data_IF_510349236578
#
_entry.id   IF_510349236578
#
_cell.length_a   1.000
_cell.length_b   1.000
_cell.length_c   1.000
_cell.angle_alpha   90.00
_cell.angle_beta   90.00
_cell.angle_gamma   90.00
#
_symmetry.space_group_name_H-M   'P 1'
#
loop_
_entity.id
_entity.type
_entity.pdbx_description
1 polymer ?
#
# COMPACT_ATOMS: atom_id res chain seq x y z
N UNK A 1 19.98 -28.31 -36.36
CA UNK A 1 19.69 -26.98 -36.69
C UNK A 1 20.59 -26.30 -34.83
N UNK A 2 21.80 -26.13 -34.38
CA UNK A 2 22.70 -24.94 -35.47
C UNK A 2 22.26 -23.84 -35.59
N UNK A 3 22.78 -22.78 -35.03
CA UNK A 3 23.51 -22.06 -35.01
C UNK A 3 23.20 -20.90 -33.31
N UNK A 4 24.16 -20.92 -32.38
CA UNK A 4 25.51 -20.38 -32.13
C UNK A 4 25.51 -18.39 -32.00
N UNK A 5 25.82 -18.00 -31.35
CA UNK A 5 26.55 -16.95 -31.19
C UNK A 5 26.70 -15.71 -31.28
N UNK A 6 26.89 -14.44 -30.80
CA UNK A 6 27.58 -12.90 -31.07
C UNK A 6 26.82 -12.42 -31.13
N UNK A 7 26.92 -10.60 -30.55
CA UNK A 7 27.74 -9.93 -29.94
C UNK A 7 28.68 -8.69 -30.95
N UNK A 8 28.17 -7.93 -30.26
CA UNK A 8 28.90 -6.42 -30.79
C UNK A 8 28.43 -5.73 -31.74
N UNK A 9 27.97 -4.29 -31.71
CA UNK A 9 28.10 -2.66 -31.15
C UNK A 9 28.09 -1.78 -31.83
N UNK A 10 28.11 -0.74 -31.06
CA UNK A 10 28.45 0.65 -31.26
C UNK A 10 27.06 1.76 -32.11
N UNK A 11 26.86 2.77 -31.20
CA UNK A 11 26.89 4.23 -31.32
C UNK A 11 26.14 4.96 -32.51
N UNK A 12 24.97 5.68 -32.04
CA UNK A 12 25.51 7.18 -32.72
C UNK A 12 24.98 8.16 -31.49
N UNK A 13 25.92 9.24 -30.81
CA UNK A 13 26.26 10.26 -30.00
C UNK A 13 25.56 11.03 -30.86
N UNK A 14 24.53 11.54 -30.93
CA UNK A 14 24.23 13.61 -31.23
C UNK A 14 24.51 14.77 -30.23
N UNK A 15 25.72 15.11 -30.68
CA UNK A 15 26.18 16.94 -30.20
C UNK A 15 24.78 17.39 -30.48
N UNK A 16 24.44 18.42 -29.39
CA UNK A 16 23.99 19.66 -30.33
C UNK A 16 24.40 20.64 -28.88
N UNK A 17 25.61 21.37 -29.33
CA UNK A 17 26.34 22.47 -28.63
C UNK A 17 25.33 23.70 -29.25
N UNK A 18 24.36 24.37 -28.01
CA UNK A 18 24.54 25.77 -28.64
C UNK A 18 24.94 26.72 -27.24
N UNK A 19 25.64 27.52 -27.35
CA UNK A 19 26.44 28.07 -26.49
C UNK A 19 25.41 29.58 -25.98
N UNK A 20 25.12 29.98 -24.80
CA UNK A 20 24.37 30.84 -24.10
C UNK A 20 25.02 31.28 -22.81
N UNK A 21 25.76 31.94 -22.88
CA UNK A 21 25.87 32.78 -21.08
C UNK A 21 26.08 34.36 -21.13
N UNK A 22 25.59 35.05 -20.47
CA UNK A 22 25.92 35.03 -19.16
C UNK A 22 24.50 35.57 -18.47
N UNK A 23 24.30 35.72 -16.95
CA UNK A 23 24.13 36.86 -16.37
C UNK A 23 23.53 35.91 -14.81
N UNK A 24 24.82 36.65 -13.80
CA UNK A 24 24.42 36.56 -12.66
C UNK A 24 24.21 37.45 -11.77
N UNK A 25 22.98 36.94 -11.07
CA UNK A 25 22.63 37.52 -9.67
C UNK A 25 22.85 36.69 -8.31
N UNK A 26 23.72 37.27 -8.00
CA UNK A 26 24.39 36.69 -6.62
C UNK A 26 23.31 36.64 -5.78
N UNK A 27 22.78 35.53 -5.21
CA UNK A 27 21.76 35.73 -3.97
C UNK A 27 22.66 33.96 -3.33
N UNK A 28 23.05 34.73 -2.07
CA UNK A 28 22.90 33.85 -0.81
C UNK A 28 22.21 33.88 -0.26
N UNK A 29 21.58 32.24 -0.21
CA UNK A 29 20.85 31.63 0.41
C UNK A 29 20.44 29.93 0.67
N UNK A 30 20.65 29.70 1.59
CA UNK A 30 20.54 28.07 2.16
C UNK A 30 20.97 27.45 1.81
N UNK A 31 22.28 26.26 1.38
CA UNK A 31 21.62 25.33 1.54
C UNK A 31 20.90 24.42 2.36
N UNK A 32 19.80 24.08 1.73
CA UNK A 32 19.34 22.54 2.30
C UNK A 32 20.10 21.56 2.06
N UNK A 33 20.13 20.54 2.77
CA UNK A 33 20.88 18.91 2.24
C UNK A 33 19.65 18.55 1.98
N UNK A 34 20.02 18.48 0.65
CA UNK A 34 18.64 17.58 -0.21
C UNK A 34 19.48 16.47 0.02
N UNK A 35 18.69 15.36 0.59
CA UNK A 35 19.38 14.44 1.34
C UNK A 35 19.44 12.95 0.07
N UNK A 36 20.82 13.13 -0.52
CA UNK A 36 21.38 12.10 -1.28
C UNK A 36 20.76 10.87 -0.77
N UNK A 37 19.60 10.03 -1.40
CA UNK A 37 19.64 8.80 -0.83
C UNK A 37 20.57 7.84 -1.30
N UNK A 38 21.50 7.39 -0.28
CA UNK A 38 22.66 6.30 -0.84
C UNK A 38 21.92 5.43 -1.80
N UNK A 39 22.94 4.87 -2.70
CA UNK A 39 22.27 3.91 -3.46
C UNK A 39 21.52 2.39 -2.99
N UNK A 40 22.33 2.07 -1.97
CA UNK A 40 22.43 1.28 -1.03
C UNK A 40 20.61 1.87 -0.32
N UNK A 41 20.42 3.23 0.05
CA UNK A 41 19.31 3.49 0.39
C UNK A 41 17.78 3.24 -0.35
N UNK A 42 18.33 3.77 -1.68
CA UNK A 42 17.49 2.88 -2.76
C UNK A 42 17.22 1.54 -2.94
N UNK A 43 17.73 0.72 -3.01
CA UNK A 43 17.56 -0.68 -3.37
C UNK A 43 17.11 -1.12 -1.98
N UNK A 44 17.33 -0.78 -0.48
CA UNK A 44 17.07 -1.00 0.37
C UNK A 44 15.16 -0.56 0.30
N UNK A 45 15.04 0.75 0.23
CA UNK A 45 13.76 0.92 -0.34
C UNK A 45 12.72 -0.11 -0.87
N UNK A 46 13.25 -0.29 -2.35
CA UNK A 46 12.74 -1.22 -2.97
C UNK A 46 12.40 -2.64 -2.93
N UNK A 47 13.39 -2.84 -2.01
CA UNK A 47 13.13 -4.57 -1.60
C UNK A 47 12.34 -4.73 -0.61
N UNK A 48 12.06 -3.41 0.45
CA UNK A 48 11.17 -3.53 1.25
C UNK A 48 9.70 -3.34 1.18
N UNK A 49 9.81 -2.52 0.19
CA UNK A 49 8.30 -2.19 -1.08
C UNK A 49 7.90 -3.22 -1.19
N UNK A 50 8.46 -3.93 -1.80
CA UNK A 50 8.01 -5.29 -2.82
C UNK A 50 7.69 -6.38 -1.55
N UNK A 51 8.89 -6.33 -0.57
CA UNK A 51 8.13 -7.41 0.71
C UNK A 51 6.86 -6.73 1.40
N UNK A 52 6.30 -5.72 1.42
CA UNK A 52 5.50 -5.31 2.25
C UNK A 52 4.19 -5.42 1.25
N UNK A 53 4.07 -5.03 0.13
CA UNK A 53 3.84 -5.10 -0.65
C UNK A 53 2.69 -6.22 -1.20
N UNK A 54 4.03 -7.63 -1.33
CA UNK A 54 3.35 -8.75 -1.32
C UNK A 54 2.39 -9.20 0.03
N UNK A 55 3.27 -9.16 1.17
CA UNK A 55 2.29 -9.37 2.45
C UNK A 55 0.75 -8.49 2.20
N UNK A 56 0.88 -7.59 2.11
CA UNK A 56 -0.51 -6.81 2.21
C UNK A 56 -1.66 -6.99 0.88
N UNK A 57 -1.13 -7.39 -0.71
CA UNK A 57 -1.77 -8.27 -1.37
C UNK A 57 -2.38 -9.06 -1.02
N UNK A 58 -1.59 -10.30 -0.45
CA UNK A 58 -2.38 -11.66 0.05
C UNK A 58 -3.56 -11.17 1.42
N UNK A 59 -2.78 -10.65 2.14
CA UNK A 59 -3.56 -10.43 3.32
C UNK A 59 -5.21 -9.85 2.59
N UNK A 60 -5.36 -8.91 1.78
CA UNK A 60 -6.28 -8.81 1.32
C UNK A 60 -6.96 -9.20 0.37
N UNK A 61 -6.56 -10.09 -0.38
CA UNK A 61 -7.09 -11.16 -0.75
C UNK A 61 -8.29 -12.28 0.03
N UNK A 62 -7.13 -12.84 1.25
CA UNK A 62 -7.95 -13.28 1.74
C UNK A 62 -9.19 -12.79 2.60
N UNK A 63 -9.00 -11.59 3.14
CA UNK A 63 -10.30 -10.27 3.46
C UNK A 63 -11.44 -10.69 2.53
N UNK A 64 -10.72 -10.21 1.36
CA UNK A 64 -11.97 -10.20 -0.18
C UNK A 64 -13.12 -11.41 -0.06
N UNK A 65 -11.74 -13.10 0.00
CA UNK A 65 -12.68 -14.02 -0.51
C UNK A 65 -13.50 -14.36 0.47
N UNK A 66 -13.54 -13.83 1.96
CA UNK A 66 -14.36 -13.75 3.23
C UNK A 66 -15.66 -13.08 2.97
N UNK A 67 -15.08 -11.87 2.81
CA UNK A 67 -16.11 -10.53 2.44
C UNK A 67 -17.42 -11.06 1.19
N UNK A 68 -16.45 -11.56 0.45
CA UNK A 68 -17.83 -11.95 -0.87
C UNK A 68 -18.39 -13.24 -0.55
N UNK A 69 -18.04 -13.88 0.22
CA UNK A 69 -18.79 -15.24 -0.01
C UNK A 69 -19.76 -15.19 0.52
N UNK A 70 -19.55 -14.18 2.02
CA UNK A 70 -20.74 -14.06 3.45
C UNK A 70 -21.46 -13.51 2.70
N UNK A 71 -21.26 -11.74 2.38
CA UNK A 71 -22.10 -10.81 2.44
C UNK A 71 -22.96 -10.31 1.66
N UNK A 72 -22.53 -11.03 0.12
CA UNK A 72 -23.67 -10.76 -1.24
C UNK A 72 -24.83 -11.86 -0.48
N UNK A 73 -24.37 -13.40 0.17
CA UNK A 73 -25.24 -14.17 0.70
C UNK A 73 -26.44 -13.84 1.95
N UNK A 74 -26.19 -12.76 2.83
CA UNK A 74 -26.85 -12.12 3.67
C UNK A 74 -28.06 -11.02 3.08
N UNK A 75 -27.49 -9.88 2.30
CA UNK A 75 -27.80 -8.88 2.18
C UNK A 75 -28.89 -9.54 0.84
N UNK A 76 -28.87 -10.25 0.05
CA UNK A 76 -29.42 -10.49 -1.02
C UNK A 76 -30.80 -11.70 -0.78
N UNK A 77 -31.30 -11.81 0.71
CA UNK A 77 -32.66 -12.55 1.24
C UNK A 77 -32.92 -13.94 0.07
N UNK A 78 -31.65 -14.67 -0.48
CA UNK A 78 -32.37 -15.60 -1.45
C UNK A 78 -32.72 -14.76 -2.88
N UNK A 79 -32.52 -13.63 -3.61
CA UNK A 79 -32.52 -13.01 -4.98
C UNK A 79 -31.22 -13.10 -5.19
N UNK A 80 -31.53 -14.12 -6.25
CA UNK A 80 -30.09 -14.84 -6.97
C UNK A 80 -29.53 -13.11 -7.51
N UNK A 81 -30.34 -11.92 -8.50
CA UNK A 81 -29.51 -11.09 -9.35
C UNK A 81 -29.35 -9.73 -7.79
N UNK A 82 -29.88 -9.56 -7.05
CA UNK A 82 -29.70 -8.83 -6.04
C UNK A 82 -28.13 -9.58 -5.51
N UNK A 83 -27.97 -10.91 -5.15
CA UNK A 83 -26.56 -11.43 -4.65
C UNK A 83 -25.68 -10.42 -5.99
N UNK A 84 -25.95 -11.35 -7.45
CA UNK A 84 -24.64 -10.90 -8.03
C UNK A 84 -24.13 -9.44 -8.38
N UNK A 85 -25.38 -8.51 -8.44
CA UNK A 85 -25.03 -7.20 -7.83
C UNK A 85 -24.42 -6.75 -6.58
N UNK A 86 -24.48 -7.39 -5.81
CA UNK A 86 -24.17 -6.94 -4.38
C UNK A 86 -22.57 -7.51 -4.67
N UNK A 87 -22.23 -8.80 -4.82
CA UNK A 87 -21.15 -9.20 -5.19
C UNK A 87 -20.01 -8.52 -5.90
N UNK A 88 -20.32 -8.01 -7.01
CA UNK A 88 -20.15 -7.20 -8.06
C UNK A 88 -19.54 -5.73 -7.73
N UNK A 89 -20.68 -4.99 -6.93
CA UNK A 89 -20.15 -4.04 -5.77
C UNK A 89 -19.31 -4.17 -4.77
N UNK A 90 -19.28 -4.77 -4.48
CA UNK A 90 -18.41 -5.23 -3.29
C UNK A 90 -17.07 -5.45 -3.49
N UNK A 91 -16.81 -6.37 -4.41
CA UNK A 91 -15.42 -6.88 -5.37
C UNK A 91 -15.13 -5.56 -5.81
N UNK A 92 -15.54 -5.02 -6.37
CA UNK A 92 -15.10 -3.53 -7.18
C UNK A 92 -14.42 -2.93 -5.71
N UNK A 93 -14.94 -2.57 -4.86
CA UNK A 93 -14.82 -1.83 -3.95
C UNK A 93 -13.67 -2.06 -2.56
N UNK A 94 -13.98 -3.21 -2.84
CA UNK A 94 -12.66 -4.27 -2.46
C UNK A 94 -11.14 -4.51 -3.08
N UNK A 95 -11.33 -4.12 -4.24
CA UNK A 95 -10.40 -4.07 -5.23
C UNK A 95 -9.85 -2.76 -5.03
N UNK A 96 -10.43 -2.01 -4.78
CA UNK A 96 -10.17 -0.68 -4.95
C UNK A 96 -9.09 -0.68 -3.71
N UNK A 97 -9.64 -0.89 -2.27
CA UNK A 97 -9.33 -0.58 -0.80
C UNK A 97 -7.68 -1.34 -1.32
N UNK A 98 -7.41 -2.48 -1.81
CA UNK A 98 -6.16 -3.46 -1.96
C UNK A 98 -5.98 -2.80 -2.91
N UNK A 99 -5.92 -2.08 -3.84
CA UNK A 99 -4.80 -1.35 -4.84
C UNK A 99 -4.59 -0.14 -4.04
N UNK A 100 -5.36 0.75 -3.00
CA UNK A 100 -4.84 1.48 -2.34
C UNK A 100 -4.01 1.73 -1.25
N UNK A 101 -4.09 0.61 -0.63
CA UNK A 101 -3.33 0.08 0.31
C UNK A 101 -1.97 -0.39 -0.58
N UNK A 102 -1.96 -1.21 -1.83
CA UNK A 102 -0.81 -1.51 -2.36
C UNK A 102 0.13 -0.20 -2.77
N UNK A 103 -0.68 0.95 -3.51
CA UNK A 103 -0.91 2.16 -3.64
C UNK A 103 0.39 3.24 -2.63
N UNK A 104 -0.15 2.76 -1.51
CA UNK A 104 0.70 3.37 -0.33
C UNK A 104 1.96 3.02 0.61
N UNK A 105 1.93 1.48 0.29
CA UNK A 105 3.33 0.92 0.57
C UNK A 105 4.31 1.67 0.53
N UNK A 106 4.82 1.60 -0.75
CA UNK A 106 6.29 2.19 -1.32
C UNK A 106 6.18 3.54 -0.88
N UNK A 107 5.08 5.07 -1.06
CA UNK A 107 5.30 6.25 0.03
C UNK A 107 5.62 5.83 1.41
N UNK A 108 4.95 5.21 2.19
CA UNK A 108 5.05 4.63 3.30
C UNK A 108 6.59 4.36 3.94
N UNK A 109 6.94 3.20 3.42
CA UNK A 109 8.63 2.33 3.20
C UNK A 109 9.47 3.90 3.15
N UNK A 110 9.25 4.58 1.92
CA UNK A 110 10.31 5.49 1.76
C UNK A 110 10.04 6.84 2.89
N UNK A 111 9.10 6.73 3.35
CA UNK A 111 8.98 8.20 4.42
C UNK A 111 9.59 7.83 5.83
N UNK A 112 9.15 6.29 6.49
CA UNK A 112 9.53 5.70 7.22
C UNK A 112 10.86 5.22 7.64
N UNK A 113 11.81 4.97 6.90
CA UNK A 113 13.11 4.10 6.48
C UNK A 113 14.13 5.17 6.60
N UNK A 114 13.86 6.28 6.38
CA UNK A 114 15.17 7.15 7.25
C UNK A 114 15.10 8.05 8.47
N UNK A 115 13.79 7.69 8.68
CA UNK A 115 13.37 8.04 10.50
C UNK A 115 14.04 6.59 11.36
N UNK A 116 14.04 5.91 11.13
CA UNK A 116 14.59 4.40 11.47
C UNK A 116 16.04 4.76 11.61
N UNK A 117 16.60 4.34 12.93
CA UNK A 117 18.07 5.05 13.18
C UNK A 117 18.57 3.96 12.43
N UNK A 118 18.53 3.04 12.71
CA UNK A 118 19.36 1.14 12.34
C UNK A 118 19.60 0.74 11.36
N UNK A 119 18.35 1.66 10.23
CA UNK A 119 18.17 1.58 9.12
C UNK A 119 18.74 2.47 8.05
N UNK A 120 18.60 3.91 8.60
CA UNK A 120 19.57 4.98 8.27
C UNK A 120 21.22 4.70 8.52
N UNK A 121 21.49 4.02 9.59
CA UNK A 121 22.75 3.51 9.87
C UNK A 121 23.09 2.38 8.45
N UNK A 122 22.34 1.72 8.48
CA UNK A 122 22.59 0.68 7.54
C UNK A 122 22.66 1.23 5.84
N UNK A 123 22.29 2.78 5.33
CA UNK A 123 22.24 3.41 4.23
C UNK A 123 23.62 4.28 4.24
N UNK A 124 24.10 4.24 5.58
CA UNK A 124 25.91 4.98 5.72
C UNK A 124 26.97 3.61 5.76
N UNK A 125 26.28 2.41 5.70
CA UNK A 125 27.30 1.75 6.29
C UNK A 125 28.31 1.57 4.70
N UNK A 126 29.39 2.11 4.76
CA UNK A 126 30.38 2.23 3.67
C UNK A 126 31.14 1.40 3.78
N UNK A 127 31.65 0.45 2.72
CA UNK A 127 32.28 -0.65 2.24
C UNK A 127 34.02 -0.67 3.51
N UNK A 128 34.22 -0.57 4.31
CA UNK A 128 35.18 0.06 5.27
C UNK A 128 35.82 -0.94 6.36
N UNK A 129 34.40 -1.40 6.97
CA UNK A 129 34.43 -1.94 8.31
C UNK A 129 34.16 -3.64 8.12
N UNK A 130 35.37 -4.27 8.50
CA UNK A 130 35.55 -6.04 8.56
C UNK A 130 34.32 -6.20 9.83
N UNK A 131 33.43 -6.94 9.19
CA UNK A 131 32.90 -8.55 9.42
C UNK A 131 33.04 -8.76 11.27
N UNK A 132 32.86 -8.15 11.93
CA UNK A 132 33.21 -8.15 13.60
C UNK A 132 32.18 -8.69 14.25
N UNK A 133 31.07 -7.32 13.33
CA UNK A 133 29.81 -6.96 14.30
C UNK A 133 28.14 -7.71 13.87
N UNK A 134 28.19 -8.87 12.88
CA UNK A 134 27.17 -9.05 11.94
C UNK A 134 26.13 -9.79 13.00
N UNK A 135 26.64 -10.17 13.44
CA UNK A 135 25.11 -10.65 14.78
C UNK A 135 24.27 -9.46 15.38
N UNK A 136 25.38 -8.32 15.93
CA UNK A 136 24.76 -7.44 16.53
C UNK A 136 24.08 -5.94 15.20
N UNK A 137 24.47 -6.55 14.69
CA UNK A 137 24.07 -5.61 12.67
C UNK A 137 22.29 -6.35 12.65
N UNK A 138 22.49 -7.54 12.85
CA UNK A 138 21.00 -8.64 12.44
C UNK A 138 20.27 -7.75 13.67
N UNK A 139 20.86 -8.02 14.61
CA UNK A 139 19.71 -7.77 15.94
C UNK A 139 19.50 -6.60 15.88
N UNK A 140 20.28 -4.99 15.20
CA UNK A 140 19.64 -4.06 15.59
C UNK A 140 18.80 -3.83 14.37
N UNK A 141 18.94 -4.51 13.09
CA UNK A 141 18.30 -4.52 11.72
C UNK A 141 16.62 -5.42 11.89
N UNK A 142 16.70 -6.26 12.74
CA UNK A 142 15.45 -6.73 13.01
C UNK A 142 14.60 -6.22 14.08
N UNK A 143 14.71 -5.06 15.35
CA UNK A 143 14.51 -4.22 16.00
C UNK A 143 13.95 -3.23 15.23
N UNK A 144 14.39 -2.58 14.26
CA UNK A 144 14.39 -1.88 13.13
C UNK A 144 13.29 -1.52 12.41
N UNK A 145 13.07 -3.63 11.90
CA UNK A 145 12.40 -3.93 10.86
C UNK A 145 10.81 -3.99 11.90
N UNK A 146 11.11 -4.61 12.89
CA UNK A 146 9.67 -4.44 13.82
C UNK A 146 9.02 -3.27 14.08
N UNK A 147 9.89 -2.30 14.20
CA UNK A 147 9.67 -0.98 14.08
C UNK A 147 9.14 -0.36 13.02
N UNK A 148 9.37 -0.71 11.71
CA UNK A 148 8.93 -0.35 10.58
C UNK A 148 7.28 -0.55 10.47
N UNK A 149 7.23 -2.04 11.03
CA UNK A 149 5.88 -3.48 10.81
C UNK A 149 4.67 -2.46 11.22
N UNK A 150 5.08 -1.88 12.23
CA UNK A 150 4.56 -1.22 13.47
C UNK A 150 3.48 -0.10 12.97
N UNK A 151 4.71 0.62 12.34
CA UNK A 151 4.79 1.92 11.58
C UNK A 151 3.43 1.58 10.46
N UNK A 152 3.91 0.89 9.45
CA UNK A 152 3.28 0.82 8.34
C UNK A 152 1.59 0.03 8.20
N UNK A 153 1.62 -0.89 9.00
CA UNK A 153 0.57 -1.42 9.44
C UNK A 153 -0.32 -0.72 10.26
N UNK A 154 -0.54 0.02 11.01
CA UNK A 154 -0.82 1.20 11.46
C UNK A 154 -1.16 2.18 10.43
N UNK A 155 -0.36 2.65 9.48
CA UNK A 155 -0.75 3.62 8.40
C UNK A 155 -1.82 2.70 7.54
N UNK A 156 -1.95 1.77 7.03
CA UNK A 156 -2.71 1.04 6.36
C UNK A 156 -3.89 0.42 7.05
N UNK A 157 -3.94 0.25 8.39
CA UNK A 157 -5.33 0.24 8.87
C UNK A 157 -6.09 1.62 9.17
N UNK A 158 -5.11 3.00 9.27
CA UNK A 158 -5.97 3.81 9.01
C UNK A 158 -6.46 4.35 7.09
N UNK A 159 -5.95 4.10 6.78
CA UNK A 159 -6.39 3.90 4.93
C UNK A 159 -7.28 2.48 4.73
N UNK A 160 -7.37 2.04 5.30
CA UNK A 160 -8.68 0.85 5.71
C UNK A 160 -10.08 1.66 6.27
N UNK A 161 -9.85 2.07 7.41
CA UNK A 161 -10.74 3.20 8.06
C UNK A 161 -12.27 2.29 8.41
N UNK A 162 -11.84 1.42 8.91
CA UNK A 162 -13.35 -0.17 9.11
C UNK A 162 -14.49 0.61 9.12
N UNK A 163 -14.16 1.34 9.92
CA UNK A 163 -15.52 2.20 10.61
C UNK A 163 -16.16 2.56 9.20
N UNK A 164 -15.64 3.60 8.64
CA UNK A 164 -16.08 4.08 7.60
C UNK A 164 -16.38 3.54 6.32
N UNK A 165 -15.38 2.69 5.69
CA UNK A 165 -15.33 1.52 4.79
C UNK A 165 -16.59 0.23 4.95
N UNK A 166 -16.67 0.46 5.98
CA UNK A 166 -17.84 -1.00 6.53
C UNK A 166 -19.61 -0.50 6.28
N UNK A 167 -19.29 0.93 6.67
CA UNK A 167 -20.68 1.72 6.34
C UNK A 167 -21.33 1.96 4.88
N UNK A 168 -19.69 2.47 4.69
CA UNK A 168 -20.30 3.26 2.85
C UNK A 168 -20.48 1.82 2.14
N UNK A 169 -19.37 0.38 1.60
CA UNK A 169 -19.59 -0.84 1.54
C UNK A 169 -20.67 -1.34 1.47
N UNK A 170 -21.25 -1.63 2.68
CA UNK A 170 -22.72 -1.92 2.55
C UNK A 170 -23.90 -0.85 2.06
N UNK A 171 -23.94 -0.35 2.63
CA UNK A 171 -24.78 1.03 1.66
C UNK A 171 -24.92 1.05 0.53
N UNK A 172 -23.74 0.97 -0.44
CA UNK A 172 -23.48 0.93 -1.40
C UNK A 172 -23.82 -0.58 -2.55
N UNK A 173 -23.41 -1.82 -1.59
CA UNK A 173 -24.10 -2.86 -1.96
C UNK A 173 -25.59 -3.15 -1.86
N UNK A 174 -25.89 -2.25 -0.76
CA UNK A 174 -27.90 -2.55 -0.72
C UNK A 174 -28.29 -1.83 -1.49
N UNK A 175 -27.62 -0.52 -1.75
CA UNK A 175 -28.41 0.86 -2.45
C UNK A 175 -28.99 -0.03 -4.25
N UNK A 176 -27.52 -0.34 -4.74
CA UNK A 176 -27.98 -1.20 -6.00
C UNK A 176 -28.96 -1.83 -5.91
N UNK A 177 -29.46 -3.13 -5.04
CA UNK A 177 -30.56 -3.87 -5.15
C UNK A 177 -31.72 -2.99 -4.64
N UNK A 178 -32.04 -1.93 -4.08
CA UNK A 178 -32.91 -1.18 -3.97
C UNK A 178 -33.19 -0.48 -5.19
N UNK A 179 -32.42 -0.33 -6.12
CA UNK A 179 -32.37 0.56 -7.33
C UNK A 179 -33.62 -0.49 -8.15
N UNK A 180 -33.19 -1.76 -8.21
CA UNK A 180 -33.83 -2.55 -9.33
C UNK A 180 -35.21 -3.37 -8.72
N UNK A 181 -35.67 -2.25 -7.44
CA UNK A 181 -37.28 -3.25 -6.84
C UNK A 181 -37.85 -1.64 -7.19
N UNK A 182 -37.20 -0.74 -7.16
CA UNK A 182 -38.18 0.78 -7.50
C UNK A 182 -37.77 1.53 -9.09
N UNK A 183 -38.80 1.44 -9.69
CA UNK A 183 -38.27 2.00 -11.18
C UNK A 183 -38.71 3.82 -10.72
N UNK A 184 -38.39 4.49 -9.38
CA UNK A 184 -38.13 5.90 -9.53
C UNK A 184 -37.31 6.20 -8.95
N UNK A 185 -36.13 7.13 -9.72
CA UNK A 185 -35.20 8.19 -9.75
C UNK A 185 -34.11 8.00 -9.33
N UNK A 186 -32.96 7.87 -9.89
CA UNK A 186 -31.48 7.62 -10.16
C UNK A 186 -30.77 8.47 -9.04
N UNK A 187 -30.76 8.37 -7.63
CA UNK A 187 -29.79 9.15 -6.65
C UNK A 187 -28.43 8.11 -6.71
N UNK A 188 -27.96 9.11 -7.75
CA UNK A 188 -26.50 8.51 -8.09
C UNK A 188 -25.23 9.13 -6.75
N UNK A 189 -25.46 7.81 -5.91
CA UNK A 189 -24.14 8.49 -4.70
C UNK A 189 -22.65 8.06 -5.80
N UNK A 190 -22.42 9.21 -6.12
CA UNK A 190 -20.59 8.87 -6.53
C UNK A 190 -19.92 9.29 -5.43
N UNK A 191 -19.06 8.17 -4.55
CA UNK A 191 -18.14 8.40 -3.97
C UNK A 191 -17.00 8.58 -4.90
N UNK A 192 -16.46 9.72 -4.73
CA UNK A 192 -14.99 10.26 -5.37
C UNK A 192 -13.88 9.96 -4.34
N UNK A 193 -13.51 8.69 -3.99
CA UNK A 193 -11.83 8.26 -3.28
C UNK A 193 -10.46 8.76 -3.87
N UNK A 194 -10.44 10.34 -3.73
CA UNK A 194 -8.85 11.00 -3.90
C UNK A 194 -8.22 10.63 -3.27
N UNK A 195 -6.93 10.18 -4.00
CA UNK A 195 -5.89 9.14 -3.27
C UNK A 195 -4.99 10.15 -2.65
N UNK A 196 -4.84 11.19 -2.38
CA UNK A 196 -3.84 12.27 -1.88
C UNK A 196 -4.50 13.15 -0.97
N UNK A 197 -6.09 12.80 0.10
CA UNK A 197 -5.98 14.08 0.82
C UNK A 197 -6.54 12.96 2.09
N UNK A 198 -6.77 13.63 3.48
CA UNK A 198 -7.62 13.67 4.48
C UNK A 198 -9.02 13.64 4.28
N UNK A 199 -9.59 12.02 3.95
CA UNK A 199 -10.76 12.09 3.84
C UNK A 199 -11.86 12.91 3.98
N UNK A 200 -12.21 13.29 2.81
CA UNK A 200 -13.62 14.54 2.28
C UNK A 200 -14.85 13.60 2.20
N UNK A 201 -15.59 13.11 2.93
CA UNK A 201 -16.59 12.02 1.99
C UNK A 201 -18.08 13.01 2.20
N UNK A 202 -18.10 14.15 1.51
CA UNK A 202 -19.74 14.48 1.34
C UNK A 202 -21.01 13.72 1.37
N UNK A 203 -21.88 13.61 2.50
CA UNK A 203 -22.47 12.29 2.78
C UNK A 203 -23.74 13.25 2.82
N UNK A 204 -24.39 13.27 1.32
CA UNK A 204 -25.87 13.72 1.50
C UNK A 204 -26.50 12.71 2.23
N UNK A 205 -27.11 13.27 3.30
CA UNK A 205 -27.84 13.25 4.52
C UNK A 205 -28.89 12.95 3.31
N UNK A 206 -30.27 11.69 2.92
CA UNK A 206 -31.35 11.45 2.87
C UNK A 206 -32.13 10.64 4.01
N UNK A 207 -32.90 10.75 4.29
CA UNK A 207 -33.69 9.95 5.54
C UNK A 207 -34.34 8.84 5.19
N UNK A 208 -34.05 7.38 4.49
CA UNK A 208 -34.96 6.64 4.67
C UNK A 208 -34.07 5.25 4.78
N UNK A 209 -35.50 4.74 5.67
CA UNK A 209 -35.78 3.59 6.40
C UNK A 209 -34.49 2.19 6.52
N UNK A 210 -34.40 2.23 8.11
CA UNK A 210 -33.65 1.21 8.76
C UNK A 210 -34.09 0.06 8.09
N UNK A 211 -33.58 -0.60 6.68
CA UNK A 211 -33.49 -1.88 6.68
C UNK A 211 -32.30 -2.39 7.68
N UNK A 212 -32.80 -3.71 8.23
CA UNK A 212 -31.31 -4.40 9.10
C UNK A 212 -30.32 -4.58 8.48
N UNK A 213 -29.64 -3.85 8.08
CA UNK A 213 -28.52 -3.60 7.81
C UNK A 213 -26.59 -3.58 9.56
N UNK A 214 -27.60 -3.19 10.34
CA UNK A 214 -26.83 -3.47 11.41
C UNK A 214 -26.02 -4.27 11.62
N UNK A 215 -26.36 -5.51 11.68
CA UNK A 215 -25.49 -6.87 11.43
C UNK A 215 -23.91 -7.17 10.55
N UNK A 216 -25.16 -6.92 9.30
CA UNK A 216 -23.46 -7.17 8.11
C UNK A 216 -22.78 -5.94 8.13
N UNK A 217 -22.78 -4.28 8.71
CA UNK A 217 -21.90 -3.85 8.74
C UNK A 217 -21.36 -4.07 10.15
N UNK A 218 -21.58 -4.14 11.03
CA UNK A 218 -21.18 -4.67 11.91
C UNK A 218 -20.03 -6.32 11.96
N UNK A 219 -20.07 -7.16 11.26
CA UNK A 219 -19.39 -7.89 10.74
C UNK A 219 -18.43 -7.65 9.86
N UNK A 220 -19.09 -6.75 8.92
CA UNK A 220 -17.70 -5.94 8.32
C UNK A 220 -16.78 -5.33 8.50
N UNK A 221 -17.19 -4.48 9.61
CA UNK A 221 -16.27 -3.66 10.48
C UNK A 221 -15.71 -5.12 11.35
N UNK A 222 -16.06 -5.90 11.69
CA UNK A 222 -14.77 -6.72 12.66
C UNK A 222 -13.80 -7.28 11.66
N UNK A 223 -13.94 -7.78 9.80
CA UNK A 223 -13.48 -8.08 9.31
C UNK A 223 -12.16 -7.02 9.03
N UNK A 224 -12.65 -5.79 8.60
CA UNK A 224 -12.02 -5.04 8.61
C UNK A 224 -10.90 -4.06 9.06
N UNK A 225 -11.64 -4.19 10.51
CA UNK A 225 -10.81 -4.07 11.63
C UNK A 225 -9.26 -5.13 12.00
N UNK A 226 -9.84 -6.39 11.19
CA UNK A 226 -8.82 -7.15 11.80
C UNK A 226 -7.44 -6.88 10.87
N UNK A 227 -7.75 -6.13 9.99
CA UNK A 227 -6.74 -5.76 8.64
C UNK A 227 -5.38 -5.09 9.27
N UNK A 228 -5.33 -4.01 10.18
CA UNK A 228 -4.23 -3.78 10.60
C UNK A 228 -3.26 -4.62 11.42
N UNK A 229 -4.58 -5.40 12.49
CA UNK A 229 -3.77 -6.58 13.26
C UNK A 229 -2.72 -7.81 12.51
N UNK A 230 -3.85 -8.34 10.88
CA UNK A 230 -3.55 -9.18 10.55
C UNK A 230 -2.18 -9.04 9.69
N UNK A 231 -2.00 -7.92 9.48
CA UNK A 231 -0.96 -7.56 8.30
C UNK A 231 0.01 -7.13 9.36
N UNK A 232 0.25 -6.74 10.79
CA UNK A 232 1.67 -6.76 11.35
C UNK A 232 1.78 -7.79 12.20
N UNK A 233 0.72 -9.09 12.53
CA UNK A 233 1.29 -10.19 12.62
C UNK A 233 2.02 -10.73 11.52
N UNK A 234 1.73 -10.61 10.16
CA UNK A 234 1.74 -11.47 9.32
C UNK A 234 3.64 -10.66 8.49
N UNK A 235 3.63 -9.22 9.01
CA UNK A 235 5.05 -8.57 9.12
C UNK A 235 5.56 -8.95 9.69
N UNK A 236 5.52 -9.56 11.24
CA UNK A 236 6.83 -9.70 12.06
C UNK A 236 7.10 -11.29 12.22
N UNK A 237 5.97 -11.95 11.76
CA UNK A 237 6.66 -13.36 11.38
C UNK A 237 7.31 -14.04 10.51
N UNK A 238 7.27 -12.72 9.16
CA UNK A 238 8.53 -12.89 8.21
C UNK A 238 9.60 -12.01 8.32
N UNK A 239 9.26 -11.24 9.68
CA UNK A 239 10.44 -10.03 9.75
C UNK A 239 12.00 -10.63 9.43
N UNK A 240 12.50 -11.82 9.77
CA UNK A 240 13.92 -12.30 9.59
C UNK A 240 13.82 -12.48 7.98
N UNK A 241 12.41 -13.04 7.05
CA UNK A 241 12.99 -12.88 6.03
C UNK A 241 13.43 -11.38 5.36
N UNK A 242 12.83 -10.69 5.97
CA UNK A 242 12.76 -8.88 5.85
C UNK A 242 14.77 -8.60 5.85
N UNK A 243 14.97 -8.88 6.72
CA UNK A 243 16.35 -9.02 7.60
C UNK A 243 17.61 -9.32 6.83
N UNK A 244 16.94 -11.08 6.33
CA UNK A 244 17.87 -11.66 5.24
C UNK A 244 18.01 -10.95 3.99
N UNK A 245 16.58 -10.90 3.10
CA UNK A 245 16.78 -10.11 2.05
C UNK A 245 18.00 -8.13 2.39
N UNK A 246 17.39 -7.73 2.92
CA UNK A 246 18.25 -6.77 3.23
C UNK A 246 20.03 -6.70 3.31
N UNK A 247 20.19 -7.98 4.36
CA UNK A 247 21.55 -8.34 4.12
C UNK A 247 22.03 -8.59 3.08
N UNK A 248 21.02 -9.73 2.01
CA UNK A 248 21.79 -10.11 0.90
C UNK A 248 21.66 -8.63 -0.13
N UNK A 249 20.81 -7.86 -0.40
CA UNK A 249 20.93 -6.55 -0.58
C UNK A 249 22.34 -5.46 -0.98
N UNK A 250 22.79 -5.55 0.37
CA UNK A 250 23.78 -5.18 0.76
C UNK A 250 25.01 -5.64 0.39
N UNK A 251 25.26 -7.13 0.95
CA UNK A 251 26.43 -8.19 -0.02
C UNK A 251 26.08 -8.21 -1.45
N UNK A 252 24.99 -7.82 -2.53
CA UNK A 252 25.04 -7.65 -3.50
C UNK A 252 26.09 -6.47 -4.46
N UNK A 253 25.54 -5.50 -3.34
CA UNK A 253 26.75 -4.17 -3.65
C UNK A 253 27.74 -3.84 -3.85
N UNK A 254 28.81 -5.30 -3.68
CA UNK A 254 30.36 -5.26 -3.44
C UNK A 254 30.81 -5.76 -4.65
#
# INVERSE_FOLDING_TARGET
>A
MLFARSIITISCIVFSVVNAAPIIPSTTSSLSPKSHISEAGFLLTESLSEYYENIVDQAMLDVSEDVLIFLPQSISHGNVEARQLAQKSMSRNLNFMRASLLASVNPLVSTDIPQIEGLNTIQQIDNTQEHTNQDEIEANLLDSIMTLNKKISHQLGLIVNAEQSSSILIRQATTHITKQADIEKPTVVTVEWKLRQPFQINVIREEEQQQDVTSESEWLYSQLSSVEINLLNEFNDRAQDAVQLVMESLALDI
#
